data_IF_524535239443
#
_entry.id   IF_524535239443
#
_cell.length_a   1.000
_cell.length_b   1.000
_cell.length_c   1.000
_cell.angle_alpha   90.00
_cell.angle_beta   90.00
_cell.angle_gamma   90.00
#
_symmetry.space_group_name_H-M   'P 1'
#
loop_
_entity.id
_entity.type
_entity.pdbx_description
1 polymer ?
#
# COMPACT_ATOMS: atom_id res chain seq x y z
N UNK A 1 -24.07 5.97 -19.40
CA UNK A 1 -22.59 5.90 -19.05
C UNK A 1 -21.81 6.27 -17.88
N UNK A 2 -21.41 5.59 -17.34
CA UNK A 2 -20.78 5.39 -15.96
C UNK A 2 -20.14 6.99 -15.67
N UNK A 3 -19.54 7.26 -14.33
CA UNK A 3 -19.17 7.90 -13.85
C UNK A 3 -17.29 7.75 -14.09
N UNK A 4 -17.00 6.35 -14.99
CA UNK A 4 -15.54 6.54 -15.24
C UNK A 4 -14.99 5.37 -14.20
N UNK A 5 -15.42 5.26 -13.20
CA UNK A 5 -15.07 3.93 -12.11
C UNK A 5 -15.63 2.42 -12.96
N UNK A 6 -14.67 1.77 -12.47
CA UNK A 6 -15.05 0.00 -12.85
C UNK A 6 -16.00 -0.67 -12.08
N UNK A 7 -16.76 -1.22 -12.31
CA UNK A 7 -17.58 -2.50 -11.92
C UNK A 7 -17.11 -2.62 -10.23
N UNK A 8 -16.07 -3.09 -10.31
CA UNK A 8 -15.34 -2.87 -8.59
C UNK A 8 -15.17 -1.90 -8.00
N UNK A 9 -14.82 -0.88 -8.54
CA UNK A 9 -15.05 0.18 -7.61
C UNK A 9 -16.24 0.43 -7.36
N UNK A 10 -17.24 0.74 -8.08
CA UNK A 10 -18.68 1.32 -8.34
C UNK A 10 -19.27 0.32 -6.83
N UNK A 11 -18.99 -1.44 -6.84
CA UNK A 11 -19.20 -1.91 -5.78
C UNK A 11 -18.51 -1.73 -4.15
N UNK A 12 -17.41 -1.47 -4.63
CA UNK A 12 -16.98 -0.73 -3.45
C UNK A 12 -17.61 0.15 -2.58
N UNK A 13 -18.08 1.11 -3.69
CA UNK A 13 -18.53 2.39 -2.66
C UNK A 13 -19.78 1.96 -2.46
N UNK A 14 -20.51 1.23 -3.39
CA UNK A 14 -21.92 1.05 -2.72
C UNK A 14 -22.18 -0.16 -1.47
N UNK A 15 -21.07 -0.69 -1.05
CA UNK A 15 -20.92 -1.53 -0.20
C UNK A 15 -20.05 -0.29 0.86
N UNK A 16 -20.09 0.62 0.70
CA UNK A 16 -18.92 1.41 1.99
C UNK A 16 -17.74 0.93 2.10
N UNK A 17 -17.48 0.40 1.74
CA UNK A 17 -15.81 -0.21 1.75
C UNK A 17 -15.05 1.25 1.51
N UNK A 18 -14.77 1.84 0.55
CA UNK A 18 -14.85 3.39 -0.06
C UNK A 18 -15.68 4.04 0.65
N UNK A 19 -15.06 5.27 1.09
CA UNK A 19 -15.86 6.77 0.75
C UNK A 19 -15.28 7.47 0.32
N UNK A 20 -15.55 9.02 0.14
CA UNK A 20 -15.19 9.89 -0.93
C UNK A 20 -14.88 11.05 0.24
N UNK A 21 -13.42 11.57 0.24
CA UNK A 21 -13.23 12.67 1.15
C UNK A 21 -12.74 13.39 -0.41
N UNK A 22 -12.65 15.39 0.57
CA UNK A 22 -12.26 16.39 -0.34
C UNK A 22 -10.44 15.70 -0.34
N UNK A 23 -10.28 16.17 -1.66
CA UNK A 23 -8.96 16.05 -2.28
C UNK A 23 -8.16 17.02 -1.01
N UNK A 24 -6.57 16.67 -0.30
CA UNK A 24 -5.93 17.31 0.28
C UNK A 24 -4.65 17.12 -0.16
N UNK A 25 -3.72 17.63 -0.68
CA UNK A 25 -2.25 17.45 -1.30
C UNK A 25 -1.61 17.10 0.58
N UNK A 26 -2.23 17.72 1.36
CA UNK A 26 -1.43 17.29 2.54
C UNK A 26 -1.09 16.35 3.26
N UNK A 27 -2.51 15.69 3.47
CA UNK A 27 -2.72 14.44 3.51
C UNK A 27 -1.86 13.54 2.55
N UNK A 28 -2.09 13.56 1.17
CA UNK A 28 -1.07 12.74 0.45
C UNK A 28 0.55 12.79 0.52
N UNK A 29 0.58 14.06 1.32
CA UNK A 29 2.51 13.63 1.44
C UNK A 29 2.46 13.45 3.20
N UNK A 30 1.91 13.26 3.72
CA UNK A 30 1.77 12.71 5.16
C UNK A 30 1.67 11.17 4.97
N UNK A 31 1.08 10.38 4.10
CA UNK A 31 0.95 9.50 4.00
C UNK A 31 2.46 8.76 3.16
N UNK A 32 2.92 9.80 2.43
CA UNK A 32 4.15 9.87 1.81
C UNK A 32 5.57 9.42 2.74
N UNK A 33 5.49 10.54 3.70
CA UNK A 33 6.59 10.95 4.76
C UNK A 33 6.63 9.69 5.48
N UNK A 34 5.10 9.09 6.18
CA UNK A 34 4.78 8.10 7.25
C UNK A 34 5.68 6.47 5.97
N UNK A 35 5.23 6.04 5.09
CA UNK A 35 5.73 5.43 4.27
C UNK A 35 7.78 5.42 4.02
N UNK A 36 7.80 6.74 3.91
CA UNK A 36 9.27 6.93 4.24
C UNK A 36 10.01 6.31 5.71
N UNK A 37 9.45 6.69 6.77
CA UNK A 37 9.94 6.37 7.87
C UNK A 37 10.01 4.60 8.43
N UNK A 38 8.55 4.21 8.06
CA UNK A 38 8.45 3.13 7.89
C UNK A 38 8.95 1.81 7.20
N UNK A 39 9.12 2.81 6.05
CA UNK A 39 10.63 1.61 5.21
C UNK A 39 12.05 1.52 5.58
N UNK A 40 12.25 3.02 6.45
CA UNK A 40 13.56 3.05 7.26
C UNK A 40 13.65 2.26 8.67
N UNK A 41 12.41 1.89 9.06
CA UNK A 41 12.62 1.37 10.36
C UNK A 41 12.34 -0.24 10.07
N UNK A 42 11.82 -0.54 9.11
CA UNK A 42 12.10 -2.14 8.08
C UNK A 42 13.24 -2.89 7.99
N UNK A 43 13.88 -1.81 7.33
CA UNK A 43 15.55 -1.60 6.92
C UNK A 43 16.46 -1.97 8.12
N UNK A 44 16.26 -1.14 9.38
CA UNK A 44 16.95 -1.25 10.54
C UNK A 44 16.55 -3.09 10.89
N UNK A 45 15.50 -3.41 10.91
CA UNK A 45 14.81 -4.04 11.87
C UNK A 45 15.30 -5.95 11.20
N UNK A 46 15.42 -5.56 9.80
CA UNK A 46 16.19 -6.53 8.59
C UNK A 46 17.64 -7.18 9.35
N UNK A 47 18.27 -5.72 9.38
CA UNK A 47 19.38 -5.63 10.02
C UNK A 47 19.76 -5.97 11.13
N UNK A 48 18.95 -5.67 11.81
CA UNK A 48 18.98 -6.70 13.36
C UNK A 48 18.41 -8.15 13.49
N UNK A 49 18.02 -8.47 12.60
CA UNK A 49 17.18 -9.98 12.10
C UNK A 49 16.01 -9.91 12.93
N UNK A 50 15.58 -8.88 13.33
CA UNK A 50 14.36 -8.91 13.36
C UNK A 50 12.91 -9.16 12.55
N UNK A 51 12.66 -10.29 11.83
CA UNK A 51 12.47 -10.31 10.70
C UNK A 51 10.65 -10.47 10.65
N UNK A 52 10.46 -10.83 11.84
CA UNK A 52 8.63 -9.97 12.07
C UNK A 52 8.40 -8.60 11.88
N UNK A 53 9.15 -7.93 12.51
CA UNK A 53 8.95 -6.54 12.67
C UNK A 53 9.11 -5.64 11.32
N UNK A 54 10.53 -6.14 10.65
CA UNK A 54 10.87 -6.19 9.54
C UNK A 54 9.70 -6.51 8.32
N UNK A 55 8.71 -7.23 8.24
CA UNK A 55 7.99 -7.75 7.36
C UNK A 55 6.58 -6.80 7.61
N UNK A 56 6.11 -6.87 9.63
CA UNK A 56 4.88 -5.65 9.23
C UNK A 56 5.63 -4.02 9.51
N UNK A 57 6.67 -3.62 9.80
CA UNK A 57 7.06 -2.53 9.19
C UNK A 57 7.35 -1.88 7.57
N UNK A 58 7.32 -3.18 6.61
CA UNK A 58 7.82 -3.26 5.10
C UNK A 58 6.38 -3.18 4.46
N UNK A 59 5.26 -4.02 5.42
CA UNK A 59 4.07 -4.04 4.50
C UNK A 59 3.19 -2.33 4.89
N UNK A 60 3.61 -1.69 6.36
CA UNK A 60 2.85 -0.62 6.37
C UNK A 60 3.50 0.43 5.72
N UNK A 61 4.67 0.34 5.25
CA UNK A 61 4.93 1.37 4.30
C UNK A 61 5.06 1.29 2.96
N UNK A 62 4.29 0.13 2.49
CA UNK A 62 3.60 -0.05 1.41
C UNK A 62 2.40 0.25 1.50
N UNK A 63 1.30 0.34 2.86
CA UNK A 63 0.00 0.74 3.14
C UNK A 63 -0.01 2.27 2.83
N UNK A 64 1.17 2.67 3.23
CA UNK A 64 0.91 4.20 3.28
C UNK A 64 1.11 4.54 1.78
N UNK A 65 2.05 4.23 0.82
CA UNK A 65 1.62 4.72 -0.53
C UNK A 65 0.66 4.37 -1.11
N UNK A 66 0.52 3.19 -0.92
CA UNK A 66 -1.03 2.91 -1.51
C UNK A 66 -1.75 4.15 -0.88
N UNK A 67 -2.23 4.29 0.20
CA UNK A 67 -3.09 5.54 0.54
C UNK A 67 -2.99 6.79 0.25
N UNK A 68 -1.51 6.93 0.00
CA UNK A 68 -1.37 8.45 -0.40
C UNK A 68 -1.92 8.27 -1.94
N UNK A 69 -1.45 6.85 -2.61
CA UNK A 69 -2.26 7.35 -4.01
C UNK A 69 -3.92 7.10 -4.22
N UNK A 70 -4.57 6.83 -3.06
CA UNK A 70 -6.06 6.88 -3.13
C UNK A 70 -6.22 8.30 -2.68
N UNK A 71 -5.79 8.61 -1.54
CA UNK A 71 -6.23 10.11 -1.03
C UNK A 71 -5.79 11.11 -2.44
N UNK A 72 -5.39 10.47 -3.34
CA UNK A 72 -5.28 11.76 -4.55
C UNK A 72 -6.20 11.55 -5.26
N UNK A 73 -6.79 10.09 -5.16
CA UNK A 73 -7.98 10.20 -6.41
C UNK A 73 -9.45 10.75 -5.22
N UNK A 74 -9.79 11.17 -4.15
CA UNK A 74 -10.20 11.68 -3.43
C UNK A 74 -11.42 10.70 -2.54
N UNK A 75 -10.69 9.87 -2.16
CA UNK A 75 -11.25 8.67 -1.95
C UNK A 75 -10.53 7.80 -0.21
N UNK A 76 -10.94 7.34 0.87
CA UNK A 76 -10.86 6.36 1.80
C UNK A 76 -11.37 5.35 1.50
N UNK A 77 -10.08 4.38 2.51
CA UNK A 77 -10.26 2.69 2.36
C UNK A 77 -11.16 3.18 3.62
N UNK A 78 -11.96 1.22 3.98
CA UNK A 78 -12.35 1.16 5.05
C UNK A 78 -11.26 -0.45 5.70
N UNK A 79 -11.13 -0.76 4.33
CA UNK A 79 -10.47 -2.38 4.80
C UNK A 79 -8.83 -2.21 3.63
N UNK A 80 -8.17 -2.73 4.50
CA UNK A 80 -6.57 -3.26 3.42
C UNK A 80 -7.71 -3.55 2.33
N UNK A 81 -7.88 -4.92 1.84
CA UNK A 81 -8.57 -5.12 0.43
C UNK A 81 -9.32 -4.23 0.17
N UNK A 82 -9.89 -3.51 0.51
CA UNK A 82 -10.51 -2.30 -0.46
C UNK A 82 -9.71 -1.34 -0.97
N UNK A 83 -8.43 -1.13 0.18
CA UNK A 83 -7.53 -0.13 -0.60
C UNK A 83 -6.51 -0.67 -1.39
N UNK A 84 -6.39 -2.34 -2.06
CA UNK A 84 -5.44 -3.33 -2.87
C UNK A 84 -6.40 -3.29 -3.77
N UNK A 85 -7.53 -3.59 -4.21
CA UNK A 85 -8.18 -3.15 -4.64
C UNK A 85 -9.14 -2.14 -5.40
N UNK A 86 -8.94 -0.94 -4.96
CA UNK A 86 -8.93 0.78 -5.30
C UNK A 86 -7.63 0.70 -5.84
N UNK A 87 -6.42 0.08 -5.03
CA UNK A 87 -5.41 0.70 -6.36
C UNK A 87 -5.09 -0.04 -7.94
N UNK A 88 -5.43 -0.80 -7.12
CA UNK A 88 -5.26 -2.22 -8.63
C UNK A 88 -6.17 -1.78 -10.17
N UNK A 89 -7.40 -1.21 -9.27
CA UNK A 89 -8.41 -0.48 -10.55
C UNK A 89 -8.07 1.03 -10.56
N UNK A 90 -7.97 2.15 -10.23
CA UNK A 90 -7.58 3.48 -9.91
C UNK A 90 -6.38 3.35 -11.22
N UNK A 91 -4.96 2.82 -10.97
CA UNK A 91 -3.99 2.82 -11.17
C UNK A 91 -3.36 1.61 -12.61
N UNK A 92 -4.63 1.09 -12.85
CA UNK A 92 -4.06 0.15 -13.65
C UNK A 92 -3.28 0.50 -15.19
N UNK A 93 -3.12 1.46 -15.20
CA UNK A 93 -2.36 2.12 -16.58
C UNK A 93 -1.07 2.35 -16.15
N UNK A 94 -0.80 2.98 -14.40
CA UNK A 94 0.40 3.42 -13.76
C UNK A 94 1.09 2.48 -13.10
N UNK A 95 0.23 1.39 -12.96
CA UNK A 95 1.34 0.27 -11.96
C UNK A 95 1.45 -0.40 -12.29
N UNK A 96 2.24 -1.68 -12.54
CA UNK A 96 2.01 -2.70 -12.97
C UNK A 96 1.47 -3.70 -12.68
N UNK A 97 0.37 -4.87 -12.92
CA UNK A 97 0.34 -6.08 -12.47
C UNK A 97 1.02 -6.83 -11.64
N UNK A 98 2.09 -6.73 -11.83
CA UNK A 98 3.24 -7.53 -11.10
C UNK A 98 3.45 -7.18 -9.85
N UNK A 99 3.78 -5.21 -9.76
CA UNK A 99 3.58 -4.53 -8.29
C UNK A 99 2.67 -4.85 -7.92
N UNK A 100 1.40 -5.25 -7.69
CA UNK A 100 0.05 -5.17 -7.30
C UNK A 100 -0.24 -6.66 -6.68
N UNK A 101 0.22 -7.60 -7.43
CA UNK A 101 0.41 -8.93 -6.82
C UNK A 101 1.41 -9.40 -5.60
N UNK A 102 2.28 -8.35 -5.99
CA UNK A 102 3.48 -8.12 -4.42
C UNK A 102 3.03 -7.73 -3.54
N UNK A 103 2.19 -6.54 -3.62
CA UNK A 103 2.00 -5.88 -2.62
C UNK A 103 0.43 -6.58 -2.08
N UNK A 104 -0.45 -7.58 -2.47
CA UNK A 104 -1.26 -8.24 -2.23
C UNK A 104 -0.38 -9.50 -1.73
N UNK A 105 0.66 -10.26 -1.74
CA UNK A 105 1.71 -11.17 -1.33
C UNK A 105 2.13 -10.79 0.11
N UNK A 106 2.76 -9.13 -0.13
CA UNK A 106 2.81 -8.48 1.46
C UNK A 106 2.05 -8.28 2.57
N UNK A 107 0.88 -8.29 1.97
CA UNK A 107 -0.36 -8.30 3.05
C UNK A 107 -0.72 -9.67 3.47
N UNK A 108 -0.84 -10.78 2.86
CA UNK A 108 -0.40 -12.04 3.36
C UNK A 108 0.71 -12.30 4.23
N UNK A 109 2.13 -11.94 4.11
CA UNK A 109 3.41 -12.27 4.82
C UNK A 109 3.11 -11.79 6.11
N UNK A 110 2.20 -10.26 6.01
CA UNK A 110 2.44 -9.47 7.15
C UNK A 110 1.47 -10.29 8.05
N UNK A 111 0.35 -10.79 8.01
CA UNK A 111 -0.73 -11.33 8.40
C UNK A 111 -0.60 -13.04 9.22
N UNK A 112 0.55 -13.31 8.12
CA UNK A 112 1.10 -14.14 8.66
C UNK A 112 2.07 -14.41 10.43
N UNK A 113 2.71 -13.21 9.72
CA UNK A 113 4.30 -12.61 10.90
C UNK A 113 3.07 -12.07 11.90
N UNK A 114 1.78 -11.07 12.00
CA UNK A 114 1.79 -10.51 12.60
C UNK A 114 0.58 -11.80 13.23
N UNK A 115 -0.55 -12.75 12.86
CA UNK A 115 -1.45 -13.10 13.37
C UNK A 115 -0.62 -14.67 13.85
N UNK A 116 0.33 -15.25 12.71
CA UNK A 116 0.22 -16.52 12.58
C UNK A 116 1.21 -17.08 13.22
N UNK A 117 2.43 -15.89 13.48
CA UNK A 117 3.59 -16.12 14.10
C UNK A 117 4.19 -16.78 13.03
N UNK A 118 4.42 -16.79 11.89
CA UNK A 118 5.12 -17.22 10.71
C UNK A 118 5.71 -16.64 10.33
N UNK A 119 7.22 -16.33 9.72
CA UNK A 119 7.88 -15.29 9.14
C UNK A 119 9.32 -15.62 8.95
N UNK A 120 10.02 -15.35 7.69
CA UNK A 120 10.88 -15.72 7.79
C UNK A 120 12.41 -14.19 6.89
N UNK A 121 13.63 -14.68 7.07
CA UNK A 121 14.06 -13.32 6.33
C UNK A 121 14.32 -12.85 5.17
N UNK A 122 13.67 -14.32 4.18
CA UNK A 122 13.54 -13.96 2.82
C UNK A 122 11.89 -13.14 2.50
N UNK A 123 10.90 -13.73 3.19
CA UNK A 123 9.96 -13.03 3.41
C UNK A 123 9.63 -11.35 3.83
N UNK A 124 10.38 -11.55 4.96
CA UNK A 124 11.34 -9.81 4.82
C UNK A 124 11.38 -8.73 4.25
N UNK A 125 12.81 -9.54 3.35
CA UNK A 125 13.31 -8.83 2.16
C UNK A 125 12.47 -8.61 0.97
N UNK A 126 11.50 -9.77 1.06
CA UNK A 126 10.78 -9.22 -0.66
C UNK A 126 9.28 -8.28 -0.02
N UNK A 127 8.88 -8.31 0.95
CA UNK A 127 7.88 -6.98 1.73
C UNK A 127 8.82 -5.56 1.38
N UNK A 128 10.06 -5.79 2.05
CA UNK A 128 10.94 -4.17 2.04
C UNK A 128 11.03 -4.03 0.41
N UNK A 129 11.22 -4.54 0.13
CA UNK A 129 11.57 -5.07 -1.78
C UNK A 129 10.44 -4.02 -2.19
N UNK A 130 9.09 -4.59 -2.07
CA UNK A 130 7.60 -4.39 -2.98
C UNK A 130 7.15 -2.95 -2.52
N UNK A 131 8.11 -2.37 -0.96
CA UNK A 131 7.31 -1.44 -0.72
C UNK A 131 8.23 -0.45 -1.01
N UNK A 132 9.91 -0.68 -1.52
CA UNK A 132 10.96 0.17 -2.07
C UNK A 132 10.20 0.33 -3.32
N UNK A 133 10.05 -0.14 -4.36
CA UNK A 133 9.60 -0.50 -5.18
C UNK A 133 8.04 0.50 -5.55
N UNK A 134 7.03 0.08 -4.72
CA UNK A 134 6.01 0.94 -4.73
C UNK A 134 5.77 2.58 -4.31
N UNK A 135 6.66 2.67 -3.16
CA UNK A 135 6.99 4.00 -3.02
C UNK A 135 7.50 5.15 -4.08
N UNK A 136 8.71 4.29 -4.75
CA UNK A 136 9.25 5.15 -5.88
C UNK A 136 8.29 5.49 -6.75
N UNK A 137 7.26 4.57 -6.89
CA UNK A 137 6.19 4.13 -8.20
C UNK A 137 5.13 5.08 -7.79
N UNK A 138 4.77 5.04 -6.46
CA UNK A 138 3.53 6.45 -5.68
C UNK A 138 4.01 7.94 -5.98
N UNK A 139 5.41 8.27 -5.68
CA UNK A 139 6.60 9.41 -5.66
C UNK A 139 6.45 10.06 -7.04
N UNK A 140 6.34 8.67 -7.93
CA UNK A 140 6.39 9.40 -9.36
C UNK A 140 5.16 10.18 -9.93
N UNK A 141 4.53 9.01 -9.71
CA UNK A 141 2.59 9.16 -10.39
C UNK A 141 2.11 10.69 -9.18
N UNK A 142 2.50 10.44 -7.90
CA UNK A 142 1.97 11.66 -7.07
C UNK A 142 3.13 13.33 -7.41
N UNK A 143 3.99 13.09 -8.42
CA UNK A 143 4.78 14.19 -8.43
C UNK A 143 5.77 14.80 -6.97
N UNK A 144 6.02 13.75 -5.96
CA UNK A 144 6.53 14.20 -5.02
C UNK A 144 8.46 13.65 -5.15
N UNK A 145 8.89 14.45 -4.98
CA UNK A 145 10.18 14.03 -4.68
C UNK A 145 10.91 13.37 -3.26
#
# INVERSE_FOLDING_TARGET
MGNGLSAALQKLIEERKLTRITPDRKLVVKEIAASKADLKDAKESLGLKKFKWATIQGYYAMFHSARALLFEKGYREKSHYALLVAIREFYANEIERSLIQEFEHGMYLRQEADYGLKFSESGAQDVIETAEKLLVRAKAILRIK
#
